data_IF_265400476051
#
_entry.id   IF_265400476051
#
_cell.length_a   1.000
_cell.length_b   1.000
_cell.length_c   1.000
_cell.angle_alpha   90.00
_cell.angle_beta   90.00
_cell.angle_gamma   90.00
#
_symmetry.space_group_name_H-M   'P 1'
#
loop_
_entity.id
_entity.type
_entity.pdbx_description
1 polymer ?
#
# COMPACT_ATOMS: atom_id res chain seq x y z
N UNK A 1 29.34 -8.21 -2.51
CA UNK A 1 28.00 -8.13 -1.45
C UNK A 1 27.42 -7.99 -2.75
N UNK A 2 25.96 -8.74 -3.01
CA UNK A 2 24.82 -8.24 -4.01
C UNK A 2 23.49 -7.73 -3.15
N UNK A 3 23.68 -6.18 -3.42
CA UNK A 3 22.42 -5.82 -2.67
C UNK A 3 21.06 -6.45 -3.81
N UNK A 4 20.71 -7.14 -3.07
CA UNK A 4 19.40 -7.86 -2.97
C UNK A 4 17.95 -6.39 -3.23
N UNK A 5 17.59 -6.65 -4.41
CA UNK A 5 16.18 -6.19 -5.06
C UNK A 5 15.30 -6.06 -3.42
N UNK A 6 14.54 -5.51 -2.60
CA UNK A 6 13.82 -5.60 -2.23
C UNK A 6 12.69 -4.93 -2.99
N UNK A 7 11.30 -5.56 -2.90
CA UNK A 7 10.02 -5.51 -3.48
C UNK A 7 8.66 -5.27 -1.70
N UNK A 8 8.19 -4.07 -2.32
CA UNK A 8 7.31 -3.68 -1.08
C UNK A 8 5.74 -3.25 -1.86
N UNK A 9 5.17 -4.07 -0.99
CA UNK A 9 3.76 -4.14 -1.84
C UNK A 9 3.21 -3.16 -0.78
N UNK A 10 2.26 -2.39 -1.37
CA UNK A 10 1.82 -0.60 -0.82
C UNK A 10 0.50 -0.72 -0.85
N UNK A 11 -0.16 -0.28 -0.16
CA UNK A 11 -1.70 0.14 -0.05
C UNK A 11 -1.86 1.37 0.35
N UNK A 12 -3.29 1.74 -0.29
CA UNK A 12 -4.08 3.26 0.51
C UNK A 12 -5.43 2.36 0.91
N UNK A 13 -5.36 2.75 2.09
CA UNK A 13 -6.62 2.76 2.77
C UNK A 13 -7.37 3.81 3.03
N UNK A 14 -9.04 3.67 2.90
CA UNK A 14 -9.74 4.91 3.06
C UNK A 14 -10.25 5.32 4.60
N UNK A 15 -10.10 6.05 4.94
CA UNK A 15 -10.33 6.09 6.74
C UNK A 15 -11.86 6.34 6.75
N UNK A 16 -12.72 7.43 5.95
CA UNK A 16 -13.34 8.50 6.13
C UNK A 16 -13.47 9.70 5.74
N UNK A 17 -14.79 10.44 6.17
CA UNK A 17 -14.47 11.99 5.45
C UNK A 17 -14.69 13.02 7.13
N UNK A 18 -14.40 12.27 8.32
CA UNK A 18 -14.66 13.21 9.49
C UNK A 18 -12.82 13.26 10.39
N UNK A 19 -12.35 13.97 9.34
CA UNK A 19 -10.56 13.90 9.99
C UNK A 19 -10.59 15.33 10.50
N UNK A 20 -9.88 15.24 11.51
CA UNK A 20 -9.33 16.11 12.39
C UNK A 20 -8.26 16.53 12.28
N UNK A 21 -7.66 17.52 11.54
CA UNK A 21 -6.44 18.18 10.98
C UNK A 21 -6.26 19.33 12.25
N UNK A 22 -5.27 19.17 12.95
CA UNK A 22 -4.76 20.02 14.23
C UNK A 22 -5.70 20.42 14.72
N UNK A 23 -6.71 19.44 15.21
CA UNK A 23 -7.71 19.44 16.24
C UNK A 23 -9.18 20.04 15.94
N UNK A 24 -9.25 20.61 14.35
CA UNK A 24 -10.29 21.65 13.86
C UNK A 24 -11.00 19.84 12.73
N UNK A 25 -12.33 19.80 12.74
CA UNK A 25 -12.94 18.81 11.83
C UNK A 25 -12.83 20.10 10.48
N UNK A 26 -12.40 18.92 9.20
CA UNK A 26 -12.27 19.65 7.91
C UNK A 26 -13.53 18.63 7.09
N UNK A 27 -15.04 19.52 6.81
CA UNK A 27 -15.75 18.71 6.04
C UNK A 27 -15.00 18.97 4.32
N UNK A 28 -15.64 17.67 3.85
CA UNK A 28 -15.38 17.17 2.48
C UNK A 28 -14.19 17.27 2.46
N UNK A 29 -13.27 16.92 3.03
CA UNK A 29 -11.60 16.02 3.34
C UNK A 29 -11.89 14.58 3.69
N UNK A 30 -11.83 13.95 2.55
CA UNK A 30 -11.21 12.19 2.57
C UNK A 30 -9.69 11.92 3.60
N UNK A 31 -10.06 11.11 4.76
CA UNK A 31 -8.65 10.40 5.25
C UNK A 31 -8.21 9.68 4.58
N UNK A 32 -6.86 9.16 3.79
CA UNK A 32 -6.36 8.18 3.28
C UNK A 32 -5.15 7.90 4.16
N UNK A 33 -5.11 6.14 4.49
CA UNK A 33 -3.34 6.23 4.94
C UNK A 33 -2.65 5.46 3.67
N UNK A 34 -1.44 5.73 3.50
CA UNK A 34 -0.63 4.67 3.01
C UNK A 34 -0.53 3.57 3.95
N UNK A 35 0.37 2.34 3.55
CA UNK A 35 0.18 1.18 4.61
C UNK A 35 1.22 0.45 3.78
N UNK A 36 2.55 -0.05 4.20
CA UNK A 36 2.93 -1.50 3.65
C UNK A 36 2.73 -2.97 3.98
N UNK A 37 2.04 -3.36 3.29
CA UNK A 37 1.23 -4.79 3.74
C UNK A 37 2.22 -5.91 3.32
N UNK A 38 3.54 -5.60 2.86
CA UNK A 38 4.13 -7.05 2.61
C UNK A 38 5.62 -6.49 2.06
N UNK A 39 7.09 -6.97 2.94
CA UNK A 39 8.09 -6.92 2.05
C UNK A 39 8.72 -8.38 1.65
N UNK A 40 9.21 -8.29 0.33
CA UNK A 40 9.82 -9.65 0.01
C UNK A 40 10.61 -9.00 -1.28
N UNK A 41 11.60 -10.35 -0.76
CA UNK A 41 13.19 -10.27 -1.82
C UNK A 41 13.00 -10.93 -3.48
N UNK A 42 11.47 -11.45 -3.77
CA UNK A 42 11.77 -11.87 -5.15
C UNK A 42 10.23 -10.93 -5.30
N UNK A 43 10.01 -10.59 -6.43
CA UNK A 43 9.25 -9.60 -7.41
C UNK A 43 8.01 -10.81 -7.33
N UNK A 44 6.80 -9.83 -6.87
CA UNK A 44 5.74 -10.59 -6.87
C UNK A 44 4.90 -10.02 -7.87
N UNK A 45 3.82 -11.74 -8.05
CA UNK A 45 3.14 -11.90 -9.53
C UNK A 45 1.40 -10.76 -8.65
N UNK A 46 1.00 -10.19 -10.01
CA UNK A 46 -0.12 -9.74 -9.86
C UNK A 46 -1.22 -10.24 -8.91
N UNK A 47 -1.41 -11.33 -9.10
CA UNK A 47 -2.04 -12.80 -8.20
C UNK A 47 -1.59 -13.12 -6.96
N UNK A 48 0.12 -12.69 -6.97
CA UNK A 48 0.21 -12.91 -5.48
C UNK A 48 -0.14 -11.27 -4.45
N UNK A 49 0.03 -10.83 -5.06
CA UNK A 49 -0.62 -8.88 -4.98
C UNK A 49 -1.85 -9.01 -4.21
N UNK A 50 -2.69 -9.36 -5.21
CA UNK A 50 -4.10 -10.04 -4.96
C UNK A 50 -4.37 -10.34 -4.44
N UNK A 51 -4.11 -11.12 -3.60
CA UNK A 51 -3.85 -12.43 -2.42
C UNK A 51 -3.79 -12.23 -1.28
N UNK A 52 -2.53 -10.86 -1.41
CA UNK A 52 -2.28 -10.13 -0.14
C UNK A 52 -2.79 -9.23 0.09
N UNK A 53 -3.66 -8.54 -0.60
CA UNK A 53 -4.48 -7.62 -0.29
C UNK A 53 -5.46 -8.18 0.27
N UNK A 54 -6.05 -9.31 -0.37
CA UNK A 54 -7.59 -9.53 0.36
C UNK A 54 -7.66 -10.30 1.80
N UNK A 55 -5.85 -10.76 1.83
CA UNK A 55 -6.06 -11.31 3.24
C UNK A 55 -5.93 -10.17 3.96
N UNK A 56 -5.21 -8.77 3.80
CA UNK A 56 -5.02 -7.59 5.00
C UNK A 56 -6.40 -6.58 5.22
N UNK A 57 -7.41 -6.68 3.86
CA UNK A 57 -8.87 -6.97 4.10
C UNK A 57 -9.36 -7.34 5.30
N UNK A 58 -9.51 -8.59 5.07
CA UNK A 58 -9.76 -9.47 6.39
C UNK A 58 -9.09 -9.61 7.48
N UNK A 59 -7.51 -9.42 8.13
CA UNK A 59 -7.59 -9.46 8.66
C UNK A 59 -6.93 -8.01 9.56
N UNK A 60 -7.62 -6.66 9.09
CA UNK A 60 -7.55 -5.95 9.31
C UNK A 60 -9.10 -4.73 9.78
N UNK A 61 -10.15 -5.58 9.05
CA UNK A 61 -11.46 -4.60 8.78
C UNK A 61 -10.80 -3.53 8.08
N UNK A 62 -9.99 -4.10 6.58
CA UNK A 62 -9.17 -2.65 6.25
C UNK A 62 -10.04 -2.21 4.48
N UNK A 63 -10.22 -0.88 5.05
CA UNK A 63 -11.10 -0.28 3.63
C UNK A 63 -9.96 0.03 2.78
N UNK A 64 -9.07 -0.96 2.55
CA UNK A 64 -7.99 -0.82 1.52
C UNK A 64 -8.75 -0.94 0.02
N UNK A 65 -8.08 0.29 -0.64
CA UNK A 65 -9.01 0.70 -1.77
C UNK A 65 -8.02 0.37 -3.20
N UNK A 66 -6.58 0.84 -3.18
CA UNK A 66 -5.34 0.89 -4.08
C UNK A 66 -4.63 -0.12 -3.37
N UNK A 67 -3.65 -0.59 -4.53
CA UNK A 67 -2.22 -1.70 -4.06
C UNK A 67 -1.26 -1.27 -5.00
N UNK A 68 0.28 -1.04 -4.88
CA UNK A 68 0.69 -1.23 -6.02
C UNK A 68 2.08 -1.42 -5.64
N UNK A 69 3.14 -1.85 -6.43
CA UNK A 69 4.90 -2.80 -5.72
C UNK A 69 5.81 -1.73 -6.13
N UNK A 70 6.86 -1.35 -5.40
CA UNK A 70 7.48 -0.60 -5.30
C UNK A 70 8.80 -1.42 -5.33
N UNK A 71 9.55 -1.39 -6.29
CA UNK A 71 11.10 -1.94 -5.63
C UNK A 71 12.29 -0.82 -4.99
N UNK A 72 13.07 -1.69 -4.47
CA UNK A 72 14.60 -0.55 -3.81
C UNK A 72 15.29 -1.34 -4.43
N UNK A 73 16.24 -0.26 -5.30
CA UNK A 73 17.86 -1.05 -5.48
C UNK A 73 18.64 0.15 -5.09
N UNK A 74 19.45 -0.82 -4.20
CA UNK A 74 20.12 0.51 -3.36
C UNK A 74 19.40 1.89 -2.81
N UNK A 75 19.65 2.61 -3.27
CA UNK A 75 18.38 3.80 -2.15
C UNK A 75 17.57 4.32 -3.29
N UNK A 76 17.73 3.67 -3.98
CA UNK A 76 16.93 4.31 -5.23
C UNK A 76 14.58 3.49 -5.29
N UNK A 77 14.02 4.09 -5.40
CA UNK A 77 12.52 3.61 -5.51
C UNK A 77 12.07 3.63 -6.95
N UNK A 78 11.59 2.25 -7.07
CA UNK A 78 11.03 2.51 -8.73
C UNK A 78 9.54 1.67 -8.67
N UNK A 79 8.62 2.20 -8.79
CA UNK A 79 7.17 1.39 -8.90
C UNK A 79 7.38 0.42 -10.12
N UNK A 80 7.02 -0.43 -10.36
CA UNK A 80 7.36 -1.71 -11.26
C UNK A 80 5.90 -2.41 -11.08
N UNK A 81 4.81 -2.39 -10.33
CA UNK A 81 3.88 -2.38 -10.64
C UNK A 81 2.45 -1.38 -11.13
N UNK A 82 1.75 -1.46 -11.96
CA UNK A 82 0.67 -0.45 -12.07
C UNK A 82 -0.42 -0.43 -10.64
N UNK A 83 -1.31 0.63 -10.46
CA UNK A 83 -1.69 0.73 -9.41
C UNK A 83 -2.85 0.09 -9.88
N UNK A 84 -3.50 -1.04 -8.42
CA UNK A 84 -4.43 -2.10 -8.76
C UNK A 84 -5.31 -1.39 -7.76
N UNK A 85 -6.55 -1.40 -8.26
CA UNK A 85 -7.72 -0.79 -7.63
C UNK A 85 -8.85 -2.16 -6.64
N UNK A 86 -9.06 -2.24 -5.73
CA UNK A 86 -9.52 -2.86 -4.92
C UNK A 86 -10.91 -2.67 -4.40
#
# INVERSE_FOLDING_TARGET
MEEKDMYYVNGQEYLGRNVKIRGHAVPGVEAKRLITMKKTDEMPTREDVLKWAEEWKSHKNSKLKKVWVMQIEGNRWKKVMDVIEI
#
